data_IF_132364145429
#
_entry.id   IF_132364145429
#
_cell.length_a   1.000
_cell.length_b   1.000
_cell.length_c   1.000
_cell.angle_alpha   90.00
_cell.angle_beta   90.00
_cell.angle_gamma   90.00
#
_symmetry.space_group_name_H-M   'P 1'
#
loop_
_entity.id
_entity.type
_entity.pdbx_description
1 polymer ?
#
# COMPACT_ATOMS: atom_id res chain seq x y z
N UNK A 1 -5.13 -25.57 12.89
CA UNK A 1 -5.65 -26.00 11.17
C UNK A 1 -4.90 -24.77 10.44
N UNK A 2 -4.07 -25.19 9.27
CA UNK A 2 -3.20 -24.43 8.71
C UNK A 2 -4.41 -23.92 7.56
N UNK A 3 -4.27 -22.44 7.58
CA UNK A 3 -4.94 -21.82 7.26
C UNK A 3 -4.43 -22.17 5.27
N UNK A 4 -5.11 -21.96 4.43
CA UNK A 4 -4.86 -22.25 2.70
C UNK A 4 -4.58 -21.16 2.59
N UNK A 5 -3.66 -20.45 2.88
CA UNK A 5 -3.14 -19.55 2.02
C UNK A 5 -3.17 -19.70 0.04
N UNK A 6 -3.83 -19.01 -0.14
CA UNK A 6 -3.91 -19.64 -2.15
C UNK A 6 -3.09 -18.29 -2.67
N UNK A 7 -2.17 -18.63 -3.37
CA UNK A 7 -1.67 -17.94 -4.45
C UNK A 7 -1.93 -17.69 -5.60
N UNK A 8 -1.84 -16.74 -6.50
CA UNK A 8 -2.47 -16.56 -7.66
C UNK A 8 -1.79 -15.47 -8.70
N UNK A 9 -0.87 -15.84 -9.65
CA UNK A 9 0.39 -14.98 -10.56
C UNK A 9 -0.52 -14.37 -11.91
N UNK A 10 -0.23 -13.86 -12.57
CA UNK A 10 -0.66 -12.91 -13.34
C UNK A 10 0.10 -12.26 -14.66
N UNK A 11 -0.57 -13.01 -15.70
CA UNK A 11 0.44 -12.47 -17.29
C UNK A 11 -0.51 -11.80 -17.78
N UNK A 12 0.13 -10.75 -18.16
CA UNK A 12 -0.09 -10.06 -19.35
C UNK A 12 0.80 -9.36 -20.65
N UNK A 13 0.80 -9.54 -21.33
CA UNK A 13 2.11 -9.02 -22.75
C UNK A 13 1.91 -7.73 -23.10
N UNK A 14 2.53 -6.66 -22.99
CA UNK A 14 2.45 -5.30 -23.77
C UNK A 14 3.71 -5.42 -24.83
N UNK A 15 3.56 -4.45 -25.90
CA UNK A 15 4.83 -4.45 -26.99
C UNK A 15 5.43 -3.48 -26.41
N UNK A 16 6.47 -3.24 -25.56
CA UNK A 16 7.32 -2.13 -24.66
C UNK A 16 8.45 -1.79 -25.93
N UNK A 17 9.05 -0.87 -26.54
CA UNK A 17 10.27 -0.68 -27.64
C UNK A 17 10.60 -2.02 -28.34
N UNK A 18 9.36 -2.26 -29.00
CA UNK A 18 9.53 -3.19 -29.52
C UNK A 18 9.20 -5.05 -29.18
N UNK A 19 9.78 -4.88 -27.80
CA UNK A 19 9.31 -6.37 -27.44
C UNK A 19 7.94 -6.77 -26.89
N UNK A 20 7.73 -7.81 -27.12
CA UNK A 20 6.39 -8.18 -26.02
C UNK A 20 7.73 -8.58 -24.87
N UNK A 21 6.73 -7.92 -23.63
CA UNK A 21 7.06 -7.75 -22.17
C UNK A 21 5.90 -8.19 -21.44
N UNK A 22 6.23 -9.22 -20.24
CA UNK A 22 5.24 -9.88 -19.06
C UNK A 22 4.98 -8.80 -18.57
N UNK A 23 3.72 -7.54 -18.53
CA UNK A 23 4.15 -6.37 -17.59
C UNK A 23 2.92 -6.41 -15.98
N UNK A 24 2.78 -7.56 -16.07
CA UNK A 24 2.56 -8.27 -14.53
C UNK A 24 3.26 -9.58 -14.07
N UNK A 25 4.08 -9.66 -15.05
CA UNK A 25 5.28 -10.31 -14.07
C UNK A 25 5.96 -9.75 -12.83
N UNK A 26 5.46 -11.32 -11.12
CA UNK A 26 6.29 -11.15 -10.54
C UNK A 26 5.03 -10.75 -9.20
N UNK A 27 4.32 -10.23 -9.98
CA UNK A 27 2.64 -9.82 -9.32
C UNK A 27 2.19 -10.72 -8.57
N UNK A 28 1.93 -11.05 -7.40
CA UNK A 28 1.26 -12.15 -6.62
C UNK A 28 0.21 -11.83 -5.88
N UNK A 29 -1.15 -12.44 -5.81
CA UNK A 29 -2.46 -12.52 -5.07
C UNK A 29 -2.27 -13.78 -4.23
N UNK A 30 -2.35 -12.73 -2.80
CA UNK A 30 -2.64 -14.05 -1.93
C UNK A 30 -3.83 -14.11 -0.93
N UNK A 31 -4.63 -14.63 -0.89
CA UNK A 31 -5.91 -14.88 -0.39
C UNK A 31 -6.07 -15.42 0.53
N UNK A 32 -7.42 -15.44 1.88
CA UNK A 32 -7.32 -16.28 3.16
C UNK A 32 -6.22 -16.06 3.68
N UNK A 33 -5.37 -14.97 4.19
CA UNK A 33 -4.23 -14.46 4.77
C UNK A 33 -4.88 -13.84 6.06
N UNK A 34 -5.93 -13.23 6.02
CA UNK A 34 -6.38 -12.45 7.36
C UNK A 34 -7.93 -12.85 7.27
N UNK A 35 -8.18 -14.10 8.85
CA UNK A 35 -9.53 -14.30 8.77
C UNK A 35 -10.81 -13.09 8.95
N UNK A 36 -11.83 -13.10 8.63
CA UNK A 36 -13.09 -12.30 8.68
C UNK A 36 -13.11 -11.46 9.89
N UNK A 37 -12.93 -12.06 11.08
CA UNK A 37 -12.62 -11.07 12.72
C UNK A 37 -11.26 -10.22 12.59
N UNK A 38 -10.30 -11.05 12.29
CA UNK A 38 -8.81 -10.19 11.92
C UNK A 38 -8.92 -9.01 11.21
N UNK A 39 -9.60 -9.49 9.66
CA UNK A 39 -10.34 -7.85 9.05
C UNK A 39 -11.20 -7.06 9.84
N UNK A 40 -12.23 -7.49 10.34
CA UNK A 40 -12.79 -6.75 11.36
C UNK A 40 -12.11 -6.05 12.24
N UNK A 41 -11.20 -6.41 13.25
CA UNK A 41 -10.45 -5.61 14.17
C UNK A 41 -9.81 -4.79 13.57
N UNK A 42 -8.92 -4.89 12.42
CA UNK A 42 -7.80 -4.33 11.82
C UNK A 42 -8.59 -3.03 11.28
N UNK A 43 -10.03 -3.55 10.75
CA UNK A 43 -10.92 -2.03 10.03
C UNK A 43 -11.40 -0.78 11.29
N UNK A 44 -11.98 -1.83 12.16
CA UNK A 44 -12.08 -0.81 13.46
C UNK A 44 -10.79 0.33 14.09
N UNK A 45 -9.56 -0.45 14.24
CA UNK A 45 -8.58 0.08 14.50
C UNK A 45 -8.42 0.91 13.54
N UNK A 46 -8.33 1.11 11.87
CA UNK A 46 -8.10 2.17 11.09
C UNK A 46 -9.11 3.32 11.42
N UNK A 47 -10.46 3.03 11.93
CA UNK A 47 -11.42 4.39 11.92
C UNK A 47 -10.91 4.74 13.53
N UNK A 48 -10.55 4.08 14.45
CA UNK A 48 -9.95 4.40 15.84
C UNK A 48 -8.78 5.39 15.12
N UNK A 49 -7.64 5.24 14.30
CA UNK A 49 -6.33 6.12 14.19
C UNK A 49 -7.48 6.95 13.33
N UNK A 50 -8.20 7.23 12.71
CA UNK A 50 -8.68 8.56 11.47
C UNK A 50 -9.20 9.42 12.96
N UNK A 51 -9.64 8.99 13.79
CA UNK A 51 -10.53 9.67 14.57
C UNK A 51 -9.93 10.19 15.92
N UNK A 52 -8.33 9.80 16.24
CA UNK A 52 -7.19 10.50 17.06
C UNK A 52 -6.97 11.05 15.72
N UNK A 53 -6.59 10.83 14.48
CA UNK A 53 -6.29 11.70 13.42
C UNK A 53 -7.11 13.26 13.63
N UNK A 54 -8.06 13.42 13.45
CA UNK A 54 -9.26 14.48 13.82
C UNK A 54 -9.37 14.96 15.03
N UNK A 55 -8.99 15.21 15.92
CA UNK A 55 -8.33 14.81 17.31
C UNK A 55 -7.47 15.57 17.24
N UNK A 56 -6.57 15.37 16.41
CA UNK A 56 -4.87 16.42 16.90
C UNK A 56 -3.90 15.57 17.39
N UNK A 57 -4.53 13.82 17.45
CA UNK A 57 -3.87 13.43 18.65
C UNK A 57 -2.66 12.49 18.00
N UNK A 58 -2.70 12.10 16.95
CA UNK A 58 -1.29 12.05 16.15
C UNK A 58 0.02 12.73 15.73
N UNK A 59 0.73 12.31 15.33
CA UNK A 59 1.99 13.19 15.05
C UNK A 59 2.28 13.96 13.53
N UNK A 60 2.31 15.08 13.68
CA UNK A 60 2.52 15.50 13.00
C UNK A 60 2.04 15.81 11.78
N UNK A 61 2.78 14.81 11.02
CA UNK A 61 2.71 14.33 9.66
C UNK A 61 2.19 12.51 9.34
N UNK A 62 1.39 12.32 10.39
CA UNK A 62 0.69 10.97 10.54
C UNK A 62 -0.25 11.09 9.64
N UNK A 63 -0.80 11.86 9.58
CA UNK A 63 -2.87 12.19 9.31
C UNK A 63 -2.90 13.37 8.69
N UNK A 64 -3.47 12.94 7.25
CA UNK A 64 -3.97 13.67 5.93
C UNK A 64 -5.19 13.73 5.65
N UNK A 65 -6.01 14.43 5.91
CA UNK A 65 -7.78 14.53 5.68
C UNK A 65 -7.85 15.83 4.53
N UNK A 66 -8.65 16.15 3.15
CA UNK A 66 -8.30 16.82 2.10
C UNK A 66 -9.70 17.80 2.87
N UNK A 67 -9.29 19.04 3.49
CA UNK A 67 -10.37 19.69 3.73
C UNK A 67 -11.16 20.45 2.33
N UNK A 68 -10.31 20.44 1.29
CA UNK A 68 -11.55 21.11 -0.15
C UNK A 68 -11.79 19.61 -0.71
N UNK A 69 -13.36 19.63 -0.95
CA UNK A 69 -13.71 18.65 -1.66
C UNK A 69 -12.93 19.02 -3.32
N UNK A 70 -12.52 17.77 -3.88
CA UNK A 70 -11.85 17.66 -5.32
C UNK A 70 -12.42 16.24 -5.59
N UNK A 71 -12.97 15.98 -6.93
CA UNK A 71 -14.07 14.94 -7.11
C UNK A 71 -12.08 13.88 -6.90
N UNK A 72 -12.02 12.48 -6.82
CA UNK A 72 -11.34 11.36 -6.96
C UNK A 72 -9.77 11.84 -5.99
N UNK A 73 -10.08 12.65 -5.34
CA UNK A 73 -8.72 12.80 -4.51
C UNK A 73 -9.00 13.49 -3.10
N UNK A 74 -10.12 12.92 -2.40
CA UNK A 74 -10.33 13.28 -1.20
C UNK A 74 -10.24 11.87 -0.08
N UNK A 75 -9.50 10.89 -0.43
CA UNK A 75 -8.82 9.68 0.64
C UNK A 75 -8.02 9.84 1.69
N UNK A 76 -8.60 9.44 2.97
CA UNK A 76 -7.54 9.91 4.28
C UNK A 76 -6.45 9.21 4.43
N UNK A 77 -4.75 9.72 4.41
CA UNK A 77 -4.31 9.25 4.58
C UNK A 77 -3.53 9.02 5.52
N UNK A 78 -3.26 7.89 6.22
CA UNK A 78 -2.70 7.77 7.64
C UNK A 78 -1.13 7.14 7.33
N UNK A 79 -0.08 7.44 7.95
CA UNK A 79 1.48 7.12 7.56
C UNK A 79 1.74 6.41 8.53
N UNK A 80 2.48 5.93 8.86
CA UNK A 80 3.45 5.22 10.03
C UNK A 80 4.76 4.57 9.68
N UNK A 81 5.63 4.67 10.31
CA UNK A 81 7.10 4.70 9.95
C UNK A 81 8.26 5.72 9.04
N UNK A 82 8.48 4.73 8.33
CA UNK A 82 9.73 5.35 7.10
C UNK A 82 8.68 5.82 5.97
N UNK A 83 8.21 7.50 5.94
CA UNK A 83 7.33 7.94 4.93
C UNK A 83 7.75 8.87 4.45
N UNK A 84 7.16 9.19 3.06
CA UNK A 84 8.03 10.27 2.02
C UNK A 84 6.58 11.04 1.59
N UNK A 85 6.71 12.38 1.41
CA UNK A 85 6.21 13.26 1.07
C UNK A 85 5.99 13.85 -0.47
N UNK A 86 5.12 13.33 -1.04
CA UNK A 86 4.87 13.27 -2.31
C UNK A 86 4.79 14.57 -3.44
N UNK A 87 4.24 15.53 -2.60
CA UNK A 87 3.91 16.59 -2.77
C UNK A 87 4.15 17.92 -1.99
N UNK A 88 4.43 19.10 -2.38
CA UNK A 88 4.40 20.03 -0.88
C UNK A 88 2.95 20.11 -0.64
N UNK A 89 4.11 19.64 0.64
CA UNK A 89 2.66 20.16 1.85
C UNK A 89 1.82 21.12 2.49
N UNK A 90 0.89 21.04 3.11
CA UNK A 90 0.39 22.81 3.44
C UNK A 90 1.48 23.63 3.85
N UNK A 91 2.36 23.38 4.63
CA UNK A 91 3.73 24.26 5.33
C UNK A 91 4.54 24.48 4.02
N UNK A 92 4.34 24.12 2.93
CA UNK A 92 5.58 24.26 2.24
C UNK A 92 6.68 23.86 1.97
N UNK A 93 6.90 22.91 2.79
CA UNK A 93 7.85 21.49 2.84
C UNK A 93 7.78 20.91 1.12
N UNK A 94 8.82 20.53 0.86
CA UNK A 94 9.20 20.04 -0.75
C UNK A 94 8.51 18.51 -0.87
N UNK A 95 8.52 17.84 -1.48
CA UNK A 95 8.46 16.34 -1.59
C UNK A 95 10.16 16.15 -1.13
N UNK A 96 9.72 14.92 -0.47
CA UNK A 96 11.30 14.25 0.26
C UNK A 96 10.87 13.36 1.51
N UNK A 97 11.48 12.56 1.84
CA UNK A 97 11.52 11.46 2.95
C UNK A 97 11.47 12.33 4.56
N UNK A 98 10.07 12.10 4.87
CA UNK A 98 9.82 12.37 6.27
C UNK A 98 10.45 12.34 7.45
N UNK A 99 10.80 13.25 8.23
CA UNK A 99 11.92 13.17 9.30
C UNK A 99 11.22 12.32 10.68
N UNK A 100 12.09 11.69 11.13
CA UNK A 100 10.90 10.30 12.16
C UNK A 100 10.74 11.00 12.85
N UNK A 101 10.88 11.68 13.71
CA UNK A 101 10.15 12.30 14.52
C UNK A 101 9.25 12.85 14.27
N UNK A 102 8.43 13.34 13.29
CA UNK A 102 7.15 13.71 12.78
C UNK A 102 6.33 12.43 12.29
N UNK A 103 6.60 11.60 12.51
CA UNK A 103 5.69 10.58 11.85
C UNK A 103 5.42 9.29 13.15
N UNK A 104 4.18 8.66 13.36
CA UNK A 104 4.22 7.81 14.44
C UNK A 104 4.97 6.53 13.97
N UNK A 105 4.80 5.77 14.93
CA UNK A 105 5.72 4.44 14.94
C UNK A 105 4.38 3.56 14.21
N UNK A 106 5.06 2.51 13.45
CA UNK A 106 4.06 1.14 13.29
C UNK A 106 3.35 0.94 14.43
N UNK A 107 2.04 0.78 14.53
CA UNK A 107 1.26 0.38 15.94
C UNK A 107 1.25 -1.40 15.56
N UNK A 108 1.37 -1.69 16.89
CA UNK A 108 1.53 -3.16 17.14
C UNK A 108 0.40 -3.92 16.32
N UNK A 109 -0.79 -3.56 16.11
CA UNK A 109 -1.96 -4.14 15.28
C UNK A 109 -0.94 -4.52 13.90
N UNK A 110 -0.33 -3.41 13.36
CA UNK A 110 -0.43 -3.36 11.91
C UNK A 110 1.39 -3.61 11.98
N UNK A 111 2.16 -3.68 12.92
CA UNK A 111 3.30 -5.09 13.21
C UNK A 111 2.99 -6.35 12.94
N UNK A 112 1.75 -6.89 13.49
CA UNK A 112 1.43 -8.22 13.66
C UNK A 112 1.10 -8.38 12.30
N UNK A 113 -0.01 -7.56 11.49
CA UNK A 113 0.03 -8.04 10.24
C UNK A 113 1.18 -8.55 9.61
N UNK A 114 2.50 -7.45 9.77
CA UNK A 114 3.49 -7.63 9.24
C UNK A 114 3.98 -8.87 9.12
N UNK A 115 4.36 -9.56 10.69
CA UNK A 115 4.52 -10.58 11.37
C UNK A 115 4.21 -12.21 10.55
N UNK A 116 2.48 -11.91 10.83
CA UNK A 116 1.68 -12.75 9.94
C UNK A 116 2.19 -12.87 8.15
N UNK A 117 1.97 -12.09 7.64
CA UNK A 117 2.40 -11.82 6.35
C UNK A 117 4.20 -12.97 6.38
N UNK A 118 4.57 -12.27 6.92
CA UNK A 118 6.16 -13.50 7.11
C UNK A 118 6.31 -14.93 7.24
N UNK A 119 5.16 -14.64 8.49
CA UNK A 119 5.13 -15.95 8.89
C UNK A 119 4.85 -17.07 7.77
N UNK A 120 3.76 -16.86 7.06
CA UNK A 120 3.07 -17.30 5.70
C UNK A 120 3.42 -17.45 4.41
N UNK A 121 4.90 -16.81 4.26
CA UNK A 121 5.64 -17.30 3.36
C UNK A 121 4.55 -15.80 2.03
N UNK A 122 3.77 -14.77 2.39
CA UNK A 122 3.26 -13.67 2.15
C UNK A 122 4.49 -12.78 1.58
N UNK A 123 5.07 -12.40 2.31
CA UNK A 123 6.14 -11.05 2.40
C UNK A 123 7.77 -12.06 2.86
N UNK A 124 8.56 -11.46 1.91
CA UNK A 124 10.29 -12.21 2.41
C UNK A 124 10.58 -11.32 3.25
N UNK A 125 11.40 -12.17 4.38
CA UNK A 125 12.06 -12.16 5.44
C UNK A 125 13.18 -11.56 4.95
N UNK A 126 13.72 -11.12 4.09
CA UNK A 126 14.80 -10.39 3.66
C UNK A 126 14.30 -8.73 3.43
N UNK A 127 13.08 -8.67 3.04
CA UNK A 127 12.14 -7.39 2.86
C UNK A 127 11.15 -6.80 3.71
N UNK A 128 11.30 -6.89 5.40
CA UNK A 128 10.49 -6.35 5.92
C UNK A 128 9.99 -5.58 5.71
N UNK A 129 8.84 -4.74 5.86
CA UNK A 129 8.18 -3.25 5.66
C UNK A 129 8.48 -2.55 6.78
N UNK A 130 9.18 -1.72 6.59
CA UNK A 130 9.05 -0.07 7.68
C UNK A 130 8.16 0.98 7.30
N UNK A 131 7.40 0.55 6.76
CA UNK A 131 7.00 2.00 6.08
C UNK A 131 5.34 1.65 6.23
N UNK A 132 4.49 1.95 6.43
CA UNK A 132 3.03 1.63 6.27
C UNK A 132 1.98 2.84 5.75
N UNK A 133 1.41 2.66 4.85
CA UNK A 133 0.47 3.71 4.57
C UNK A 133 -1.04 3.80 4.07
N UNK A 134 -1.88 3.56 5.12
CA UNK A 134 -3.69 3.19 5.33
C UNK A 134 -3.93 4.71 4.39
N UNK A 135 -5.20 4.27 3.53
CA UNK A 135 -5.62 5.31 2.88
C UNK A 135 -7.42 4.61 3.00
N UNK A 136 -7.94 5.59 3.86
CA UNK A 136 -9.68 5.45 3.63
C UNK A 136 -9.91 6.04 2.32
N UNK A 137 -11.01 5.53 1.72
CA UNK A 137 -12.17 6.29 0.09
C UNK A 137 -12.85 6.23 0.48
N UNK A 138 -13.79 7.18 0.24
CA UNK A 138 -15.19 7.53 -0.30
C UNK A 138 -15.21 7.16 -1.81
N UNK A 139 -16.50 6.41 -1.81
CA UNK A 139 -17.00 6.39 -2.83
C UNK A 139 -16.74 7.84 -4.01
N UNK A 140 -15.76 7.06 -4.66
CA UNK A 140 -15.21 7.71 -6.02
C UNK A 140 -13.88 8.25 -5.84
N UNK A 141 -13.59 8.25 -5.22
CA UNK A 141 -11.55 8.27 -4.43
C UNK A 141 -10.93 7.27 -5.66
N UNK A 142 -10.01 7.80 -5.75
CA UNK A 142 -8.97 7.02 -6.91
C UNK A 142 -7.32 7.46 -6.06
N UNK A 143 -6.70 6.54 -6.52
CA UNK A 143 -5.20 6.57 -7.19
C UNK A 143 -4.67 6.76 -8.15
N UNK A 144 -4.64 8.10 -8.48
CA UNK A 144 -3.78 8.31 -10.29
C UNK A 144 -3.05 7.43 -10.69
N UNK A 145 -2.50 7.26 -11.71
CA UNK A 145 -1.34 6.31 -12.18
C UNK A 145 -0.16 6.59 -11.95
N UNK A 146 0.63 5.70 -11.52
CA UNK A 146 1.78 6.74 -10.74
C UNK A 146 2.75 5.03 -10.30
N UNK A 147 4.01 5.27 -10.48
CA UNK A 147 5.16 3.95 -10.27
C UNK A 147 5.68 4.49 -8.78
N UNK A 148 5.48 3.63 -7.51
CA UNK A 148 5.97 3.72 -6.59
C UNK A 148 7.22 4.24 -6.35
N UNK A 149 7.51 5.17 -5.34
CA UNK A 149 9.11 5.92 -5.20
C UNK A 149 10.22 4.89 -5.03
N UNK A 150 11.10 5.50 -5.69
CA UNK A 150 12.47 4.13 -6.21
C UNK A 150 13.06 4.14 -4.62
N UNK A 151 12.99 4.74 -3.88
CA UNK A 151 13.62 5.08 -2.31
C UNK A 151 12.99 4.04 -1.25
N UNK A 152 12.00 3.16 -1.89
CA UNK A 152 10.94 2.00 -1.63
C UNK A 152 12.10 0.78 -2.34
N UNK A 153 12.19 -0.09 -1.38
CA UNK A 153 12.35 -1.77 -2.26
C UNK A 153 11.42 -2.44 -2.69
N UNK A 154 11.25 -3.23 -3.92
CA UNK A 154 10.60 -4.39 -3.55
C UNK A 154 10.72 -5.54 -3.29
N UNK A 155 9.72 -5.97 -2.83
CA UNK A 155 8.32 -6.17 -2.69
C UNK A 155 7.46 -4.84 -2.03
N UNK A 156 6.88 -4.14 -2.68
CA UNK A 156 5.43 -3.55 -2.08
C UNK A 156 4.33 -3.78 -2.24
N UNK A 157 3.83 -4.30 -0.62
CA UNK A 157 2.40 -4.85 -0.89
C UNK A 157 0.77 -4.40 -0.39
N UNK A 158 -0.05 -4.15 -0.69
CA UNK A 158 -1.43 -3.74 -0.59
C UNK A 158 -2.43 -4.98 0.04
N UNK A 159 -3.01 -4.32 0.52
CA UNK A 159 -4.69 -5.40 1.17
C UNK A 159 -5.62 -4.19 1.75
N UNK A 160 -6.77 -5.16 0.81
CA UNK A 160 -8.06 -4.42 0.90
C UNK A 160 -8.66 -4.65 1.41
N UNK A 161 -9.66 -4.38 2.47
CA UNK A 161 -10.46 -4.32 3.14
C UNK A 161 -12.10 -3.71 3.66
N UNK A 162 -13.29 -3.51 3.46
CA UNK A 162 -14.73 -3.14 3.35
C UNK A 162 -15.35 -2.98 1.94
N UNK A 163 -14.46 -3.02 0.87
CA UNK A 163 -15.34 -3.07 -0.36
C UNK A 163 -14.01 -3.71 -1.48
N UNK A 164 -14.11 -4.41 -2.23
CA UNK A 164 -13.61 -4.85 -3.57
C UNK A 164 -13.29 -3.89 -4.30
N UNK A 165 -12.30 -3.43 -5.12
CA UNK A 165 -11.83 -2.58 -6.03
C UNK A 165 -10.71 -3.74 -7.24
N UNK A 166 -10.57 -2.39 -8.13
CA UNK A 166 -9.74 -3.26 -9.46
C UNK A 166 -8.65 -2.22 -9.07
N UNK A 167 -7.27 -3.01 -9.53
CA UNK A 167 -6.02 -1.98 -9.66
C UNK A 167 -5.55 -2.59 -11.25
N UNK A 168 -5.73 -1.41 -11.90
CA UNK A 168 -5.08 -1.18 -13.38
C UNK A 168 -3.78 -0.94 -13.60
N UNK A 169 -3.25 -1.60 -14.13
CA UNK A 169 -1.91 -1.47 -15.24
C UNK A 169 -1.88 -1.14 -16.33
N UNK A 170 -0.67 -0.62 -16.72
CA UNK A 170 -0.02 -0.27 -18.50
C UNK A 170 1.00 0.43 -18.44
N UNK A 171 1.58 0.43 -19.44
CA UNK A 171 2.91 1.04 -20.23
C UNK A 171 2.25 2.87 -20.51
N UNK A 172 1.04 2.33 -20.88
CA UNK A 172 0.41 3.83 -21.68
C UNK A 172 -1.16 3.93 -20.87
N UNK A 173 -1.18 3.82 -19.52
CA UNK A 173 -1.98 4.05 -18.54
C UNK A 173 -3.04 5.91 -18.51
N UNK A 174 -4.19 5.40 -19.11
CA UNK A 174 -5.10 6.97 -19.74
C UNK A 174 -5.55 7.68 -18.31
N UNK A 175 -5.83 8.84 -18.39
CA UNK A 175 -6.75 9.40 -17.36
C UNK A 175 -7.65 9.86 -18.99
N UNK A 176 -8.65 9.29 -18.82
CA UNK A 176 -10.18 9.23 -19.32
C UNK A 176 -11.24 10.90 -18.94
N UNK A 177 -11.30 10.53 -17.22
CA UNK A 177 -11.98 11.45 -16.61
C UNK A 177 -11.44 11.44 -14.95
N UNK A 178 -12.02 12.20 -13.89
CA UNK A 178 -11.89 12.49 -12.92
C UNK A 178 -12.12 10.75 -11.93
N UNK A 179 -11.07 9.79 -11.61
CA UNK A 179 -11.12 9.26 -11.18
C UNK A 179 -11.87 7.66 -11.85
N UNK A 180 -11.49 7.92 -13.72
CA UNK A 180 -11.73 7.38 -14.43
C UNK A 180 -10.37 7.38 -15.14
N UNK A 181 -10.17 5.66 -15.47
CA UNK A 181 -8.52 5.63 -16.19
C UNK A 181 -8.85 3.99 -16.88
N UNK A 182 -7.89 3.97 -18.03
CA UNK A 182 -8.13 3.27 -18.37
C UNK A 182 -6.70 2.34 -18.71
N UNK A 183 -6.31 0.95 -18.36
CA UNK A 183 -5.23 0.46 -18.77
C UNK A 183 -5.18 -0.81 -19.53
N UNK A 184 -4.14 -1.11 -19.49
CA UNK A 184 -4.09 -2.50 -20.16
C UNK A 184 -4.48 -3.78 -19.74
N UNK A 185 -4.19 -3.68 -18.64
CA UNK A 185 -4.42 -4.81 -17.66
C UNK A 185 -5.02 -4.52 -16.51
N UNK A 186 -6.04 -5.50 -15.46
CA UNK A 186 -6.89 -5.36 -14.41
C UNK A 186 -6.52 -6.34 -13.46
N UNK A 187 -6.14 -6.32 -12.15
CA UNK A 187 -6.44 -7.19 -10.93
C UNK A 187 -7.50 -6.61 -10.36
N UNK A 188 -8.46 -8.26 -9.94
CA UNK A 188 -9.60 -7.89 -9.20
C UNK A 188 -8.78 -7.87 -7.41
N UNK A 189 -9.13 -6.86 -6.45
CA UNK A 189 -8.54 -7.08 -4.70
C UNK A 189 -9.43 -7.14 -4.33
N UNK A 190 -9.91 -8.64 -3.88
CA UNK A 190 -11.38 -9.15 -3.28
C UNK A 190 -10.64 -8.78 -1.43
N UNK A 191 -11.92 -8.88 -0.76
CA UNK A 191 -11.69 -8.45 0.82
C UNK A 191 -10.59 -9.22 1.07
N UNK A 192 -10.02 -8.80 1.91
CA UNK A 192 -8.73 -9.29 2.92
C UNK A 192 -7.84 -9.72 1.68
N UNK A 193 -7.56 -10.00 0.64
CA UNK A 193 -6.01 -10.44 -0.33
C UNK A 193 -5.47 -9.41 0.17
N UNK A 194 -4.29 -9.66 -0.27
CA UNK A 194 -2.50 -8.93 -0.36
C UNK A 194 -2.15 -8.98 -1.54
N UNK A 195 -2.11 -8.35 -2.31
CA UNK A 195 -1.40 -7.71 -3.67
C UNK A 195 0.19 -7.61 -3.61
N UNK A 196 1.25 -8.55 -3.91
CA UNK A 196 2.61 -7.90 -3.81
C UNK A 196 2.73 -7.82 -5.04
N UNK A 197 3.68 -6.77 -4.99
CA UNK A 197 4.09 -6.04 -6.55
C UNK A 197 5.02 -5.83 -6.52
N UNK A 198 6.13 -6.80 -7.20
CA UNK A 198 7.41 -6.84 -7.76
C UNK A 198 7.67 -7.33 -8.99
N UNK A 199 9.03 -6.93 -9.74
CA UNK A 199 9.24 -7.03 -10.82
C UNK A 199 8.41 -5.90 -12.30
N UNK A 200 8.75 -6.42 -13.40
CA UNK A 200 7.85 -5.57 -14.39
C UNK A 200 6.55 -4.53 -14.14
N UNK A 201 5.65 -5.52 -13.66
CA UNK A 201 4.52 -4.17 -13.07
C UNK A 201 4.73 -3.17 -12.02
N UNK A 202 5.78 -3.93 -11.04
CA UNK A 202 6.19 -2.53 -10.32
C UNK A 202 6.92 -1.69 -10.57
N UNK A 203 8.21 -1.97 -11.70
CA UNK A 203 8.84 -0.55 -11.94
C UNK A 203 8.85 -0.40 -13.46
N UNK A 204 8.18 -1.19 -14.40
CA UNK A 204 8.15 -0.77 -15.65
C UNK A 204 6.92 -0.10 -16.08
N UNK A 205 6.11 -0.53 -15.10
CA UNK A 205 4.76 0.28 -16.02
C UNK A 205 3.78 1.25 -14.61
N UNK A 206 3.23 1.83 -15.07
CA UNK A 206 2.21 2.64 -14.16
C UNK A 206 1.17 1.52 -13.70
N UNK A 207 0.78 1.81 -12.53
CA UNK A 207 -0.09 1.41 -11.78
C UNK A 207 -1.48 2.39 -11.09
N UNK A 208 -2.74 2.10 -10.96
CA UNK A 208 -3.58 3.28 -10.22
C UNK A 208 -4.96 2.41 -9.75
N UNK A 209 -5.69 2.84 -8.74
CA UNK A 209 -6.87 2.59 -8.62
C UNK A 209 -8.24 3.48 -9.19
N UNK A 210 -8.81 2.96 -9.84
CA UNK A 210 -9.74 3.58 -10.21
C UNK A 210 -10.62 4.33 -9.29
N UNK A 211 -12.02 5.10 -9.57
CA UNK A 211 -12.51 5.42 -8.49
C UNK A 211 -13.58 4.60 -8.23
N UNK A 212 -13.61 4.34 -6.49
CA UNK A 212 -13.81 3.15 -6.12
C UNK A 212 -15.73 3.23 -6.15
N UNK A 213 -16.39 2.09 -5.94
CA UNK A 213 -17.18 1.96 -6.23
C UNK A 213 -18.12 2.20 -4.63
N UNK A 214 -17.33 2.07 -3.50
CA UNK A 214 -17.96 2.24 -2.19
C UNK A 214 -16.94 2.60 -1.21
N UNK A 215 -17.28 2.64 -0.21
CA UNK A 215 -15.78 3.07 0.98
C UNK A 215 -15.28 1.82 0.81
N UNK A 216 -13.59 2.29 1.02
CA UNK A 216 -12.89 1.10 1.07
C UNK A 216 -11.74 1.22 1.62
N UNK A 217 -11.15 0.56 2.53
CA UNK A 217 -9.79 0.65 3.25
C UNK A 217 -8.77 -0.03 2.44
N UNK A 218 -7.66 0.56 2.14
CA UNK A 218 -6.15 -0.29 1.98
C UNK A 218 -5.13 0.16 2.82
N UNK A 219 -4.30 -0.79 3.30
CA UNK A 219 -2.82 -1.05 4.02
C UNK A 219 -2.03 -1.01 2.83
N UNK A 220 -0.99 -0.05 2.91
CA UNK A 220 0.42 -0.67 1.69
C UNK A 220 1.29 -0.63 2.78
N UNK A 221 2.39 -1.55 2.65
CA UNK A 221 3.43 -1.93 3.15
C UNK A 221 4.52 -1.53 1.89
N UNK A 222 5.50 -0.95 2.38
CA UNK A 222 6.64 -0.95 1.99
C UNK A 222 7.99 -0.80 2.88
N UNK A 223 9.61 -1.54 2.19
CA UNK A 223 10.46 -1.37 2.85
C UNK A 223 11.09 0.14 2.44
N UNK A 224 11.23 0.81 2.98
CA UNK A 224 12.49 2.31 2.41
C UNK A 224 13.79 1.47 2.43
N UNK A 225 14.63 1.53 1.57
CA UNK A 225 15.94 1.27 1.60
C UNK A 225 16.85 2.20 2.58
N UNK A 226 17.40 0.73 3.35
CA UNK A 226 17.89 1.15 4.62
C UNK A 226 19.04 2.77 4.52
N UNK A 227 19.60 3.29 3.48
CA UNK A 227 20.68 3.95 2.86
C UNK A 227 19.25 5.60 2.75
N UNK A 228 18.38 5.39 2.80
CA UNK A 228 17.47 6.63 2.59
C UNK A 228 16.51 6.85 3.79
N UNK A 229 16.89 5.84 4.71
CA UNK A 229 16.08 5.99 6.31
C UNK A 229 16.36 6.90 6.98
N UNK A 230 15.21 8.01 7.37
CA UNK A 230 15.38 9.53 7.77
C UNK A 230 16.71 9.23 9.15
N UNK A 231 16.79 10.60 9.51
CA UNK A 231 17.71 10.62 10.61
C UNK A 231 17.24 10.19 11.68
N UNK A 232 17.94 9.65 12.23
CA UNK A 232 17.13 8.74 13.95
C UNK A 232 16.35 7.55 14.02
N UNK A 233 16.36 7.38 12.58
CA UNK A 233 15.39 5.97 12.36
C UNK A 233 15.78 5.05 13.06
N UNK A 234 15.76 3.92 14.04
CA UNK A 234 16.25 2.88 14.70
C UNK A 234 14.61 1.63 13.87
N UNK A 235 15.32 0.52 13.26
CA UNK A 235 14.58 -0.51 13.26
C UNK A 235 13.65 -0.99 14.52
N UNK A 236 12.69 -1.46 14.33
CA UNK A 236 11.68 -2.11 15.13
C UNK A 236 12.30 -2.85 15.57
N UNK A 237 12.44 -3.78 16.72
CA UNK A 237 12.46 -4.34 17.43
C UNK A 237 11.54 -6.02 17.02
N UNK A 238 10.14 -5.46 17.40
CA UNK A 238 9.67 -6.40 16.83
C UNK A 238 8.98 -6.81 15.39
N UNK A 239 9.85 -6.39 14.88
CA UNK A 239 9.72 -6.57 12.68
C UNK A 239 11.23 -7.38 12.68
N UNK A 240 12.39 -7.18 13.37
CA UNK A 240 13.62 -8.04 13.35
C UNK A 240 13.85 -9.71 13.88
N UNK A 241 14.53 -10.02 13.01
CA UNK A 241 14.76 -11.52 13.19
C UNK A 241 13.32 -12.38 12.75
N UNK A 242 12.63 -11.43 11.43
CA UNK A 242 11.40 -12.76 11.35
C UNK A 242 11.49 -13.65 10.37
N UNK A 243 10.46 -15.21 10.78
CA UNK A 243 11.32 -16.63 10.35
C UNK A 243 9.98 -16.56 9.65
N UNK A 244 9.98 -17.07 8.11
CA UNK A 244 8.64 -17.56 8.03
C UNK A 244 8.77 -19.33 8.45
N UNK A 245 7.40 -19.95 8.58
CA UNK A 245 7.17 -21.30 9.03
C UNK A 245 8.18 -22.16 8.10
N UNK A 246 8.89 -23.14 8.71
CA UNK A 246 9.33 -24.35 8.25
C UNK A 246 8.47 -25.11 7.35
N UNK A 247 7.87 -25.37 6.05
CA UNK A 247 6.97 -25.95 5.69
C UNK A 247 7.15 -27.20 5.32
#
# INVERSE_FOLDING_TARGET
MFQKVRKQRFEHREKIQGKYINILEGHELHTDVFSESEQRGIVDYVFYLRDLGRAGRLRKRTYSEPQKWMRGKRRITIQCGCCYNFTYDNEGNPPGIIRHDEMALIPTIIKRMIQKMVLWHVLSANCVPNSCIINIYEKGDCIPPHIDHHDFLRPSSTISFISECNILFGSDLQTIGPGEFRGSAEIPLPLGSVLVLKGNGADLVRHCIPGVPRRRVSITFRKMDDSKAPFGYRPDPDLEGLRPLEL
#
